data_IF_138353820159
#
_entry.id   IF_138353820159
#
_cell.length_a   1.000
_cell.length_b   1.000
_cell.length_c   1.000
_cell.angle_alpha   90.00
_cell.angle_beta   90.00
_cell.angle_gamma   90.00
#
_symmetry.space_group_name_H-M   'P 1'
#
loop_
_entity.id
_entity.type
_entity.pdbx_description
1 polymer ?
#
# COMPACT_ATOMS: atom_id res chain seq x y z
N UNK A 1 -2.34 -4.33 -1.96
CA UNK A 1 -2.89 -4.05 -1.03
C UNK A 1 -4.23 -3.51 -0.81
N UNK A 2 -4.92 -3.19 0.51
CA UNK A 2 -5.97 -2.96 0.70
C UNK A 2 -6.53 -3.02 1.94
N UNK A 3 -7.87 -2.27 2.66
CA UNK A 3 -8.86 -1.58 1.54
C UNK A 3 -8.36 -0.26 1.17
N UNK A 4 -8.52 -0.10 -0.11
CA UNK A 4 -8.20 1.51 -0.74
C UNK A 4 -9.09 2.45 -0.29
N UNK A 5 -10.11 1.99 -0.74
CA UNK A 5 -11.52 3.22 -1.36
C UNK A 5 -12.07 3.60 0.29
N UNK A 6 -12.18 2.50 0.81
CA UNK A 6 -13.03 2.73 2.49
C UNK A 6 -11.67 3.58 3.41
N UNK A 7 -10.66 2.89 3.10
CA UNK A 7 -9.19 4.02 3.88
C UNK A 7 -9.39 5.20 3.38
N UNK A 8 -9.33 5.61 2.18
CA UNK A 8 -9.24 7.13 1.72
C UNK A 8 -10.84 7.69 2.00
N UNK A 9 -11.59 7.25 1.75
CA UNK A 9 -12.85 7.87 2.01
C UNK A 9 -13.34 8.22 3.20
N UNK A 10 -12.51 7.69 4.39
CA UNK A 10 -12.62 7.74 5.70
C UNK A 10 -12.17 9.33 6.20
N UNK A 11 -12.19 10.62 5.81
CA UNK A 11 -11.85 11.43 5.29
C UNK A 11 -12.19 12.97 6.04
N UNK A 12 -11.96 13.70 7.05
CA UNK A 12 -13.10 14.65 7.20
C UNK A 12 -12.54 16.19 6.54
N UNK A 13 -11.17 16.00 5.75
CA UNK A 13 -10.75 17.21 5.13
C UNK A 13 -9.82 17.05 4.32
N UNK A 14 -10.00 18.03 3.18
CA UNK A 14 -9.09 17.13 1.80
C UNK A 14 -7.61 16.77 2.25
N UNK A 15 -7.18 18.00 3.59
CA UNK A 15 -5.67 17.07 3.62
C UNK A 15 -5.71 15.49 4.59
N UNK A 16 -6.72 15.10 5.06
CA UNK A 16 -6.79 13.29 5.05
C UNK A 16 -7.08 12.68 4.36
N UNK A 17 -8.07 13.28 3.26
CA UNK A 17 -7.81 12.51 2.05
C UNK A 17 -6.47 12.11 1.32
N UNK A 18 -5.41 13.39 1.13
CA UNK A 18 -4.11 13.43 0.60
C UNK A 18 -3.61 12.45 1.04
N UNK A 19 -3.36 12.38 2.98
CA UNK A 19 -2.60 11.88 3.80
C UNK A 19 -2.48 10.41 3.44
N UNK A 20 -4.26 9.94 3.91
CA UNK A 20 -4.59 8.38 3.34
C UNK A 20 -4.25 7.74 1.88
N UNK A 21 -4.24 8.80 0.85
CA UNK A 21 -3.77 8.16 -0.45
C UNK A 21 -2.33 8.66 -0.40
N UNK A 22 -1.28 9.14 0.26
CA UNK A 22 -0.25 9.31 0.50
C UNK A 22 0.63 7.83 1.22
N UNK A 23 -0.14 7.79 2.27
CA UNK A 23 0.11 6.76 3.10
C UNK A 23 0.39 5.08 2.21
N UNK A 24 -0.77 5.13 1.53
CA UNK A 24 -1.41 3.86 0.66
C UNK A 24 0.04 3.67 -0.32
N UNK A 25 0.04 4.96 -1.13
CA UNK A 25 1.32 5.35 -1.97
C UNK A 25 2.81 4.93 -1.33
N UNK A 26 2.90 5.42 -0.27
CA UNK A 26 4.25 4.74 1.21
C UNK A 26 4.09 2.97 1.10
N UNK A 27 3.49 2.62 1.60
CA UNK A 27 2.95 1.10 1.79
C UNK A 27 3.18 0.51 0.25
N UNK A 28 2.89 0.87 -0.85
CA UNK A 28 3.04 -0.15 -2.27
C UNK A 28 4.62 0.55 -2.15
N UNK A 29 5.54 1.57 -1.46
CA UNK A 29 7.08 1.69 -1.72
C UNK A 29 7.51 1.03 -1.36
N UNK A 30 6.98 0.36 0.29
CA UNK A 30 7.62 -0.17 1.44
C UNK A 30 7.81 -1.68 0.65
N UNK A 31 6.53 -1.93 0.33
CA UNK A 31 6.21 -3.34 -0.43
C UNK A 31 7.67 -3.48 -1.82
N UNK A 32 7.49 -2.98 -2.95
CA UNK A 32 8.13 -2.75 -3.89
C UNK A 32 9.73 -2.81 -3.53
N UNK A 33 9.95 -2.31 -2.50
CA UNK A 33 11.41 -1.85 -2.31
C UNK A 33 12.10 -3.35 -1.61
N UNK A 34 11.38 -4.36 -0.97
CA UNK A 34 11.57 -5.34 -0.85
C UNK A 34 12.55 -6.22 -1.95
N UNK A 35 11.24 -5.83 -3.12
CA UNK A 35 12.02 -6.90 -4.20
C UNK A 35 13.16 -5.86 -4.91
N UNK A 36 13.36 -4.37 -5.27
CA UNK A 36 14.38 -3.98 -5.51
C UNK A 36 15.79 -4.37 -4.83
N UNK A 37 15.37 -4.15 -3.72
CA UNK A 37 16.67 -4.33 -2.78
C UNK A 37 17.05 -5.42 -3.21
N UNK A 38 16.28 -6.89 -3.78
CA UNK A 38 16.89 -8.22 -3.90
C UNK A 38 17.15 -8.32 -5.12
N UNK A 39 16.38 -8.34 -6.21
CA UNK A 39 16.54 -7.89 -7.59
C UNK A 39 16.84 -6.93 -8.41
N UNK A 40 16.92 -5.73 -8.21
CA UNK A 40 17.36 -4.50 -8.63
C UNK A 40 15.44 -3.92 -9.06
N UNK A 41 15.60 -2.74 -9.26
CA UNK A 41 14.60 -2.17 -9.45
C UNK A 41 13.60 -2.48 -11.02
N UNK A 42 14.87 -2.99 -11.71
CA UNK A 42 13.98 -3.71 -13.27
C UNK A 42 12.92 -4.92 -13.17
N UNK A 43 13.24 -5.39 -12.30
CA UNK A 43 12.65 -6.16 -11.70
C UNK A 43 11.04 -6.28 -11.76
N UNK A 44 10.64 -5.08 -11.38
CA UNK A 44 9.30 -4.48 -11.45
C UNK A 44 9.12 -4.29 -12.79
N UNK A 45 7.98 -4.81 -13.32
CA UNK A 45 7.22 -4.31 -14.64
C UNK A 45 6.45 -3.60 -14.38
N UNK A 46 5.09 -3.46 -12.94
CA UNK A 46 4.37 -2.33 -12.93
C UNK A 46 4.57 -2.13 -11.43
N UNK A 47 4.29 -0.96 -11.00
CA UNK A 47 3.86 0.75 -12.27
C UNK A 47 5.39 0.51 -12.34
N UNK A 48 5.35 1.70 -13.86
CA UNK A 48 7.24 2.25 -13.95
C UNK A 48 7.56 3.18 -13.00
N UNK A 49 9.04 2.02 -12.35
CA UNK A 49 9.64 3.46 -11.41
C UNK A 49 11.18 4.25 -11.82
N UNK A 50 11.07 4.73 -13.16
CA UNK A 50 11.58 5.55 -13.55
C UNK A 50 11.43 7.19 -13.20
N UNK A 51 11.87 7.66 -12.41
CA UNK A 51 11.51 9.09 -12.08
C UNK A 51 10.40 9.10 -10.89
N UNK A 52 10.00 7.88 -10.18
CA UNK A 52 9.57 8.44 -9.14
C UNK A 52 10.23 8.75 -7.77
N UNK A 53 9.49 9.81 -7.38
CA UNK A 53 10.63 10.81 -6.15
C UNK A 53 10.93 9.46 -5.03
N UNK A 54 10.32 9.07 -4.60
CA UNK A 54 10.59 7.79 -3.28
C UNK A 54 11.57 6.94 -4.04
N UNK A 55 11.50 6.72 -5.06
CA UNK A 55 12.48 5.63 -5.84
C UNK A 55 13.94 6.28 -5.87
N UNK A 56 13.56 7.25 -6.54
CA UNK A 56 15.17 8.24 -6.89
C UNK A 56 15.62 8.53 -5.59
N UNK A 57 15.21 8.84 -4.21
CA UNK A 57 15.76 8.71 -2.68
C UNK A 57 16.11 7.74 -2.58
N UNK A 58 15.90 6.55 -2.67
CA UNK A 58 16.46 5.38 -2.46
C UNK A 58 17.33 5.02 -3.22
N UNK A 59 17.83 5.68 -4.80
CA UNK A 59 18.91 4.83 -5.20
C UNK A 59 20.03 5.73 -4.49
N UNK A 60 19.63 7.10 -4.65
CA UNK A 60 20.86 7.82 -4.28
C UNK A 60 21.49 7.67 -2.95
N UNK A 61 20.65 7.14 -1.56
CA UNK A 61 20.53 6.18 -0.17
C UNK A 61 21.25 4.89 -0.34
N UNK A 62 21.66 4.29 -1.95
CA UNK A 62 21.95 3.03 -2.81
C UNK A 62 23.45 3.33 -2.99
N UNK A 63 23.72 4.95 -3.05
CA UNK A 63 24.97 5.26 -3.46
C UNK A 63 25.51 5.49 -5.36
N UNK A 64 24.31 5.96 -5.96
CA UNK A 64 23.88 6.34 -6.79
C UNK A 64 24.64 7.72 -6.95
N UNK A 65 25.60 7.98 -8.41
CA UNK A 65 25.56 9.35 -8.43
C UNK A 65 24.53 10.51 -8.30
N UNK A 66 25.16 11.87 -6.82
CA UNK A 66 23.87 13.02 -7.31
C UNK A 66 23.61 13.34 -8.68
N UNK A 67 24.46 13.59 -9.11
CA UNK A 67 24.56 14.63 -10.60
C UNK A 67 22.96 13.68 -11.81
N UNK A 68 23.23 12.69 -11.34
CA UNK A 68 21.95 12.21 -12.22
C UNK A 68 20.48 12.71 -11.99
N UNK A 69 20.45 13.11 -10.40
CA UNK A 69 19.11 13.72 -10.24
C UNK A 69 19.63 15.25 -10.07
N UNK A 70 20.15 16.16 -10.36
CA UNK A 70 20.22 17.03 -10.48
C UNK A 70 18.81 18.02 -11.43
N UNK A 71 18.34 17.76 -12.51
CA UNK A 71 17.20 17.93 -12.90
C UNK A 71 15.85 17.91 -12.12
N UNK A 72 15.61 16.52 -11.54
CA UNK A 72 14.64 16.45 -10.88
C UNK A 72 14.01 17.60 -10.51
N UNK A 73 12.49 17.41 -10.26
CA UNK A 73 11.63 18.53 -9.79
C UNK A 73 11.76 18.70 -8.15
N UNK A 74 11.48 17.31 -7.73
CA UNK A 74 11.87 16.93 -6.02
C UNK A 74 12.71 17.99 -5.15
N UNK A 75 13.77 17.79 -6.18
CA UNK A 75 15.03 18.75 -5.64
C UNK A 75 15.08 19.96 -5.67
N UNK A 76 13.97 20.52 -6.37
CA UNK A 76 14.28 22.06 -6.77
C UNK A 76 12.62 22.56 -5.72
N UNK A 77 11.34 21.87 -5.54
CA UNK A 77 10.56 22.45 -4.51
C UNK A 77 10.63 22.46 -3.34
N UNK A 78 10.95 23.68 -2.63
CA UNK A 78 10.32 23.96 -1.08
C UNK A 78 8.85 24.01 -0.68
N UNK A 79 8.29 23.85 -0.95
CA UNK A 79 6.90 23.48 -0.82
C UNK A 79 6.10 22.46 -0.69
N UNK A 80 4.51 22.18 -0.17
CA UNK A 80 3.99 21.12 -0.24
C UNK A 80 3.46 20.28 -1.07
N UNK A 81 3.65 21.37 -2.34
CA UNK A 81 3.59 20.73 -3.66
C UNK A 81 4.38 19.64 -4.46
N UNK A 82 5.75 19.74 -3.47
CA UNK A 82 6.71 18.60 -4.04
C UNK A 82 6.31 17.71 -4.38
N UNK A 83 6.83 16.67 -5.46
CA UNK A 83 6.66 15.44 -5.97
C UNK A 83 6.73 14.87 -4.94
N UNK A 84 7.39 14.38 -3.90
CA UNK A 84 7.52 14.15 -2.74
C UNK A 84 6.74 13.61 -1.95
N UNK A 85 5.63 14.26 -1.67
CA UNK A 85 4.71 14.26 -0.90
C UNK A 85 3.10 13.75 -2.02
N UNK A 86 3.50 13.64 -3.62
CA UNK A 86 2.33 12.93 -4.23
C UNK A 86 2.46 11.47 -3.70
N UNK A 87 1.04 11.16 -4.16
CA UNK A 87 0.67 9.32 -3.77
C UNK A 87 0.97 8.84 -5.25
N UNK A 88 1.86 8.82 -5.64
CA UNK A 88 2.69 8.59 -7.15
C UNK A 88 2.40 6.74 -7.41
N UNK A 89 2.47 5.81 -6.38
CA UNK A 89 2.50 4.72 -6.61
C UNK A 89 0.99 3.92 -6.64
N UNK A 90 1.15 3.07 -7.15
CA UNK A 90 -0.65 2.22 -7.29
C UNK A 90 -0.49 1.59 -6.12
N UNK A 91 -1.80 0.97 -5.04
CA UNK A 91 -1.72 -0.18 -4.30
C UNK A 91 -1.55 -1.47 -4.82
N UNK A 92 -0.84 -2.09 -6.37
CA UNK A 92 -0.67 -3.12 -6.88
C UNK A 92 0.88 -3.17 -7.73
N UNK A 93 1.37 -4.33 -7.64
CA UNK A 93 2.71 -3.96 -8.33
C UNK A 93 2.43 -5.83 -8.78
N UNK A 94 3.42 -5.64 -9.97
CA UNK A 94 3.81 -7.01 -10.82
C UNK A 94 5.43 -6.77 -10.83
N UNK A 95 5.79 -7.91 -10.66
CA UNK A 95 7.10 -7.78 -10.50
C UNK A 95 7.76 -9.22 -11.72
N UNK A 96 8.60 -9.72 -12.03
CA UNK A 96 9.33 -10.87 -12.45
C UNK A 96 10.74 -11.18 -11.54
N UNK A 97 10.07 -12.54 -10.74
CA UNK A 97 11.28 -13.04 -10.41
C UNK A 97 11.32 -14.27 -10.47
N UNK A 98 12.74 -15.01 -9.99
CA UNK A 98 12.72 -16.62 -10.15
C UNK A 98 11.89 -17.23 -9.11
N UNK A 99 11.48 -18.27 -9.73
CA UNK A 99 10.10 -18.96 -8.96
C UNK A 99 10.31 -19.27 -7.90
N UNK A 100 11.89 -19.77 -7.44
CA UNK A 100 12.62 -20.68 -6.34
C UNK A 100 12.57 -19.41 -5.10
N UNK A 101 11.95 -18.17 -5.44
CA UNK A 101 12.16 -16.64 -4.70
C UNK A 101 10.82 -16.41 -4.52
N UNK A 102 10.01 -16.87 -5.20
CA UNK A 102 8.54 -16.11 -5.30
C UNK A 102 8.01 -16.25 -3.77
N UNK A 103 7.81 -16.95 -3.05
CA UNK A 103 6.95 -17.57 -1.89
C UNK A 103 7.84 -16.95 -0.78
N UNK A 104 9.17 -16.45 -0.54
CA UNK A 104 9.70 -16.08 0.27
C UNK A 104 9.56 -14.57 0.06
N UNK A 105 10.05 -13.85 -1.44
CA UNK A 105 10.06 -12.58 -1.47
C UNK A 105 8.53 -12.47 -1.02
N UNK A 106 7.53 -12.79 -1.05
CA UNK A 106 5.99 -12.51 -0.74
C UNK A 106 6.03 -12.15 0.81
N UNK A 107 5.97 -13.14 1.24
CA UNK A 107 6.02 -13.40 2.75
C UNK A 107 6.97 -12.19 3.33
N UNK A 108 8.13 -11.90 2.77
CA UNK A 108 9.43 -10.61 3.46
C UNK A 108 8.19 -9.14 2.88
N UNK A 109 7.70 -9.00 1.72
CA UNK A 109 6.55 -8.58 1.09
C UNK A 109 5.61 -7.51 2.20
N UNK A 110 5.31 -9.05 2.48
CA UNK A 110 4.42 -8.89 3.90
C UNK A 110 4.64 -8.13 5.22
N UNK A 111 5.90 -8.94 5.70
CA UNK A 111 6.24 -8.72 6.89
C UNK A 111 6.66 -6.93 6.85
N UNK A 112 7.86 -6.64 6.24
CA UNK A 112 7.96 -5.23 5.67
C UNK A 112 7.22 -3.93 5.93
N UNK A 113 5.70 -4.43 5.01
CA UNK A 113 4.97 -3.12 5.39
C UNK A 113 4.00 -3.46 6.26
N UNK A 114 4.04 -4.56 7.11
CA UNK A 114 3.56 -4.46 7.95
C UNK A 114 4.18 -3.68 9.69
N UNK A 115 5.77 -3.68 9.40
CA UNK A 115 6.66 -3.81 10.30
C UNK A 115 6.69 -1.76 9.94
N UNK A 116 7.00 -1.69 8.30
CA UNK A 116 6.41 -0.25 8.47
C UNK A 116 5.54 0.50 8.72
N UNK A 117 3.94 0.21 8.57
CA UNK A 117 3.06 0.51 9.29
C UNK A 117 3.29 0.77 10.61
N UNK A 118 3.67 -0.47 11.43
CA UNK A 118 3.57 -0.45 12.85
C UNK A 118 4.65 1.04 13.12
N UNK A 119 5.76 1.05 12.63
CA UNK A 119 6.65 1.95 12.86
C UNK A 119 5.93 3.09 12.87
N UNK A 120 5.03 3.83 11.80
CA UNK A 120 4.89 4.82 11.31
C UNK A 120 3.33 5.37 12.63
N UNK A 121 2.72 4.33 12.64
CA UNK A 121 1.91 4.28 14.61
C UNK A 121 2.36 4.55 15.54
N UNK A 122 3.32 3.86 15.93
CA UNK A 122 4.70 3.89 16.76
C UNK A 122 4.80 5.94 16.68
N UNK A 123 5.28 6.23 15.84
CA UNK A 123 6.23 7.30 16.10
C UNK A 123 4.45 8.36 16.08
N UNK A 124 3.74 8.40 15.29
CA UNK A 124 2.20 8.88 15.46
C UNK A 124 2.25 9.07 16.96
N UNK A 125 1.53 8.08 17.97
CA UNK A 125 1.64 7.81 19.46
C UNK A 125 2.83 8.99 20.24
N UNK A 126 3.67 8.76 19.57
CA UNK A 126 5.30 9.41 20.51
C UNK A 126 4.79 10.54 19.85
N UNK A 127 4.69 11.62 18.96
CA UNK A 127 3.84 13.02 18.53
C UNK A 127 2.95 13.06 19.26
N UNK A 128 2.10 12.11 19.68
CA UNK A 128 0.75 13.20 20.37
C UNK A 128 1.14 13.22 21.69
N UNK A 129 2.45 12.57 22.71
CA UNK A 129 2.48 12.50 23.57
C UNK A 129 3.24 13.64 23.98
N UNK A 130 4.34 13.64 23.00
CA UNK A 130 4.96 14.88 23.21
C UNK A 130 4.25 16.36 23.08
N UNK A 131 4.17 16.58 21.59
CA UNK A 131 3.37 17.73 21.70
C UNK A 131 1.90 17.90 22.50
N UNK A 132 1.62 17.76 22.73
CA UNK A 132 0.34 17.39 23.95
C UNK A 132 0.86 17.52 25.50
N UNK A 133 2.15 17.36 25.72
CA UNK A 133 2.66 17.09 27.04
C UNK A 133 1.82 15.96 27.97
N UNK A 134 1.33 14.90 27.61
CA UNK A 134 1.00 14.34 28.17
C UNK A 134 1.56 13.24 28.96
N UNK A 135 2.88 13.38 28.84
CA UNK A 135 3.81 12.64 29.70
C UNK A 135 4.02 13.45 31.00
N UNK A 136 3.55 14.35 31.08
CA UNK A 136 3.30 15.33 32.40
C UNK A 136 2.19 15.08 33.31
N UNK A 137 1.27 14.73 32.38
CA UNK A 137 -0.17 15.27 32.78
C UNK A 137 -1.12 13.29 33.31
N UNK A 138 -0.54 12.39 32.76
CA UNK A 138 -0.93 11.34 33.36
C UNK A 138 0.19 10.26 33.78
N UNK A 139 0.01 9.54 34.67
CA UNK A 139 0.87 8.36 35.25
C UNK A 139 1.04 7.57 34.32
N UNK A 140 2.40 7.72 33.54
CA UNK A 140 2.61 8.34 32.02
C UNK A 140 3.15 6.67 31.05
N UNK A 141 3.80 6.05 32.46
CA UNK A 141 4.44 4.63 31.58
C UNK A 141 3.10 3.24 31.43
N UNK A 142 2.56 3.85 31.96
CA UNK A 142 1.33 2.92 31.87
C UNK A 142 0.02 3.56 30.68
N UNK A 143 -0.16 4.75 30.68
CA UNK A 143 -0.94 5.24 29.66
C UNK A 143 -0.56 5.03 28.56
N UNK A 144 0.56 5.08 27.99
CA UNK A 144 1.79 5.12 26.69
C UNK A 144 1.41 3.58 26.02
N UNK A 145 1.93 3.16 27.29
CA UNK A 145 1.90 1.51 27.02
C UNK A 145 0.28 0.99 27.11
N UNK A 146 -0.34 1.62 27.34
CA UNK A 146 -2.01 0.91 26.83
C UNK A 146 -2.46 1.69 25.29
N UNK A 147 -2.39 2.67 24.97
CA UNK A 147 -2.38 3.36 23.55
C UNK A 147 -1.82 2.41 22.43
N UNK A 148 -0.22 2.23 22.67
CA UNK A 148 0.62 1.22 22.04
C UNK A 148 -0.27 0.11 21.49
N UNK A 149 -0.97 -0.65 22.63
CA UNK A 149 -1.00 -2.41 22.67
C UNK A 149 -2.66 -1.94 21.92
N UNK A 150 -3.20 -1.20 22.16
CA UNK A 150 -4.28 -0.56 21.35
C UNK A 150 -4.22 -0.50 20.16
N UNK A 151 -2.83 0.71 19.91
CA UNK A 151 -2.69 0.27 18.11
C UNK A 151 -2.06 -0.77 17.85
N UNK A 152 -1.35 -1.34 17.90
CA UNK A 152 -0.51 -2.91 17.50
C UNK A 152 -1.95 -3.54 17.08
N UNK A 153 -3.30 -3.74 18.18
CA UNK A 153 -3.88 -4.65 18.15
C UNK A 153 -4.71 -4.06 16.41
N UNK A 154 -4.87 -2.90 16.78
CA UNK A 154 -5.77 -2.59 15.97
C UNK A 154 -4.96 -2.06 14.41
N UNK A 155 -3.52 -1.99 14.05
CA UNK A 155 -3.30 -1.93 13.24
C UNK A 155 -2.97 -3.90 12.49
N UNK A 156 -3.01 -4.43 13.74
CA UNK A 156 -2.72 -6.36 13.04
C UNK A 156 -3.92 -6.23 11.91
N UNK A 157 -3.49 -7.11 10.49
CA UNK A 157 -3.77 -7.10 9.16
C UNK A 157 -4.23 -5.85 8.29
N UNK A 158 -3.98 -5.11 8.98
CA UNK A 158 -3.68 -3.77 8.12
C UNK A 158 -2.14 -3.42 7.51
N UNK A 159 -1.79 -2.90 6.51
CA UNK A 159 -3.24 -3.52 5.02
C UNK A 159 -3.13 -4.77 4.88
N UNK A 160 -4.12 -5.29 4.33
CA UNK A 160 -3.97 -6.62 3.84
C UNK A 160 -3.32 -6.89 2.56
N UNK A 161 -2.53 -7.67 2.89
CA UNK A 161 -1.57 -7.86 1.32
C UNK A 161 -1.85 -9.26 0.55
N UNK A 162 -2.75 -8.74 -0.61
CA UNK A 162 -2.69 -10.28 -1.44
C UNK A 162 -1.43 -10.37 -2.58
N UNK A 163 -1.51 -11.65 -2.89
CA UNK A 163 -0.49 -11.85 -3.24
C UNK A 163 -1.01 -13.32 -4.58
N UNK A 164 -0.02 -13.23 -5.48
CA UNK A 164 0.37 -14.35 -6.68
C UNK A 164 1.51 -14.96 -6.84
N UNK A 165 1.65 -15.93 -7.47
CA UNK A 165 2.67 -16.22 -8.47
C UNK A 165 2.30 -16.96 -9.46
N UNK A 166 2.37 -16.28 -10.91
CA UNK A 166 2.04 -17.60 -11.81
C UNK A 166 3.70 -17.45 -12.62
N UNK A 167 3.45 -18.96 -13.21
CA UNK A 167 4.93 -19.36 -14.10
C UNK A 167 4.95 -18.80 -15.46
N UNK A 168 6.13 -17.78 -15.56
CA UNK A 168 6.08 -17.56 -16.92
C UNK A 168 5.47 -18.76 -18.41
N UNK A 169 4.45 -18.11 -18.85
CA UNK A 169 4.13 -19.08 -19.74
C UNK A 169 4.72 -19.11 -21.41
N UNK A 170 4.93 -19.92 -22.31
CA UNK A 170 4.82 -19.65 -23.52
C UNK A 170 3.90 -19.64 -24.01
N UNK A 171 3.59 -19.67 -25.53
CA UNK A 171 2.32 -19.49 -27.08
C UNK A 171 1.40 -20.57 -26.30
N UNK A 172 1.95 -21.73 -26.19
CA UNK A 172 1.28 -23.31 -26.08
C UNK A 172 0.28 -22.90 -24.86
N UNK A 173 1.23 -23.20 -23.78
CA UNK A 173 0.71 -23.16 -22.50
C UNK A 173 -0.19 -21.92 -22.31
N UNK A 174 0.45 -20.86 -22.55
CA UNK A 174 -0.57 -19.49 -22.38
C UNK A 174 -2.21 -19.96 -23.32
N UNK A 175 -2.51 -20.26 -24.32
CA UNK A 175 -3.10 -20.80 -24.82
C UNK A 175 -4.27 -22.37 -24.06
N UNK A 176 -3.57 -22.92 -23.72
CA UNK A 176 -3.92 -23.71 -23.03
C UNK A 176 -4.83 -23.63 -21.78
N UNK A 177 -3.78 -22.73 -21.07
CA UNK A 177 -4.56 -22.31 -19.70
C UNK A 177 -5.78 -21.34 -20.03
N UNK A 178 -5.36 -20.98 -20.51
CA UNK A 178 -6.49 -19.44 -21.16
C UNK A 178 -7.68 -20.28 -21.42
N UNK A 179 -7.95 -21.02 -22.11
CA UNK A 179 -8.65 -21.69 -22.82
C UNK A 179 -9.72 -22.32 -21.80
N UNK A 180 -9.25 -22.69 -20.11
CA UNK A 180 -10.05 -23.04 -19.44
C UNK A 180 -11.16 -22.06 -18.87
N UNK A 181 -10.77 -20.80 -19.39
CA UNK A 181 -11.81 -19.39 -18.77
C UNK A 181 -12.60 -19.49 -19.80
N UNK A 182 -12.59 -19.82 -21.06
CA UNK A 182 -13.53 -19.77 -22.60
C UNK A 182 -14.16 -20.83 -22.31
N UNK A 183 -15.70 -20.52 -23.80
CA UNK A 183 -16.36 -21.83 -23.60
C UNK A 183 -15.85 -22.37 -24.66
N UNK A 184 -16.25 -23.60 -24.60
CA UNK A 184 -15.71 -24.91 -25.25
C UNK A 184 -15.67 -24.88 -26.55
N UNK A 185 -14.37 -24.90 -27.08
CA UNK A 185 -14.26 -24.58 -28.70
C UNK A 185 -13.67 -23.64 -28.94
N UNK A 186 -13.05 -22.16 -28.14
CA UNK A 186 -12.57 -21.41 -28.37
C UNK A 186 -11.06 -21.34 -29.31
N UNK A 187 -10.50 -21.20 -30.06
CA UNK A 187 -9.36 -21.03 -30.85
C UNK A 187 -8.26 -20.34 -30.53
N UNK A 188 -8.54 -18.81 -30.07
CA UNK A 188 -7.88 -17.91 -29.49
C UNK A 188 -8.72 -17.06 -28.50
N UNK A 189 -8.06 -17.55 -26.88
CA UNK A 189 -8.70 -17.15 -26.25
C UNK A 189 -8.09 -15.76 -25.71
N UNK A 190 -8.56 -15.28 -24.94
CA UNK A 190 -7.68 -13.53 -24.22
C UNK A 190 -7.19 -12.78 -26.01
N UNK A 191 -5.85 -12.82 -25.04
CA UNK A 191 -5.06 -11.60 -26.13
C UNK A 191 -5.07 -12.51 -27.49
N UNK A 192 -4.94 -13.49 -27.38
CA UNK A 192 -4.66 -14.88 -29.03
C UNK A 192 -5.71 -14.36 -29.98
N UNK A 193 -6.93 -13.84 -29.36
CA UNK A 193 -7.66 -13.36 -30.50
C UNK A 193 -8.11 -11.50 -30.88
N UNK A 194 -7.04 -10.79 -30.32
CA UNK A 194 -7.10 -9.67 -30.18
C UNK A 194 -6.00 -9.19 -31.55
N UNK A 195 -7.07 -8.49 -32.15
CA UNK A 195 -6.68 -7.78 -33.13
C UNK A 195 -4.72 -7.02 -33.42
N UNK A 196 -3.96 -7.21 -32.16
CA UNK A 196 -2.70 -7.30 -31.72
C UNK A 196 -2.07 -8.18 -31.81
N UNK A 197 -2.74 -8.97 -31.74
CA UNK A 197 -1.82 -10.13 -31.82
C UNK A 197 -2.12 -11.19 -33.59
N UNK A 198 -2.90 -10.63 -33.89
CA UNK A 198 -3.31 -10.81 -35.36
C UNK A 198 -2.48 -10.48 -36.09
N UNK A 199 -2.02 -9.19 -35.98
CA UNK A 199 -0.75 -8.38 -36.29
C UNK A 199 0.18 -9.09 -36.33
N UNK A 200 0.51 -9.76 -35.67
CA UNK A 200 2.04 -9.84 -34.84
C UNK A 200 2.37 -10.68 -36.64
N UNK A 201 3.92 -10.35 -36.94
CA UNK A 201 4.27 -11.52 -38.18
C UNK A 201 4.67 -12.89 -37.48
N UNK A 202 4.56 -13.75 -38.20
CA UNK A 202 4.84 -14.97 -37.77
C UNK A 202 5.68 -15.87 -37.95
N UNK A 203 6.25 -14.98 -39.10
CA UNK A 203 7.98 -15.10 -39.80
C UNK A 203 8.49 -14.02 -39.58
N UNK A 204 10.01 -14.04 -39.64
CA UNK A 204 10.75 -12.66 -39.58
C UNK A 204 10.33 -11.72 -41.36
N UNK A 205 9.71 -10.70 -41.36
CA UNK A 205 9.46 -10.31 -42.73
C UNK A 205 10.63 -8.63 -42.99
N UNK A 206 10.92 -8.91 -44.17
CA UNK A 206 11.12 -7.64 -44.66
C UNK A 206 10.61 -6.69 -45.70
N UNK A 207 10.14 -5.51 -44.92
CA UNK A 207 9.07 -4.58 -45.72
C UNK A 207 9.84 -3.69 -46.52
N UNK A 208 9.20 -3.03 -47.52
CA UNK A 208 9.59 -2.69 -48.98
C UNK A 208 10.52 -1.63 -48.52
N UNK A 209 10.52 -0.73 -47.30
CA UNK A 209 11.21 0.58 -47.08
C UNK A 209 12.87 -0.32 -46.34
N UNK A 210 13.09 -1.48 -46.54
CA UNK A 210 14.57 -2.04 -45.41
C UNK A 210 14.17 -2.34 -44.29
N UNK A 211 12.80 -1.93 -43.63
CA UNK A 211 12.46 -2.24 -42.47
C UNK A 211 12.10 -3.60 -42.19
N UNK A 212 12.60 -4.00 -41.26
CA UNK A 212 12.76 -5.74 -40.74
C UNK A 212 11.81 -5.67 -39.53
N UNK A 213 10.65 -6.47 -39.94
CA UNK A 213 9.68 -7.24 -39.19
C UNK A 213 10.10 -8.78 -38.40
N UNK A 214 10.42 -8.88 -37.03
CA UNK A 214 11.07 -9.96 -36.43
C UNK A 214 9.92 -10.72 -35.55
N UNK A 215 9.61 -12.03 -35.75
CA UNK A 215 8.68 -12.99 -35.16
C UNK A 215 8.71 -12.06 -33.62
N UNK A 216 7.56 -12.38 -33.13
CA UNK A 216 7.40 -11.94 -31.43
C UNK A 216 8.53 -12.81 -30.62
N UNK A 217 8.59 -12.45 -29.89
CA UNK A 217 9.86 -12.65 -28.96
C UNK A 217 8.76 -13.57 -27.87
N UNK A 218 9.46 -13.92 -26.67
CA UNK A 218 8.21 -14.31 -25.64
C UNK A 218 8.00 -13.13 -24.82
N UNK A 219 8.39 -12.29 -24.71
CA UNK A 219 8.24 -10.79 -23.74
C UNK A 219 6.73 -10.27 -24.37
N UNK A 220 6.45 -10.45 -25.93
CA UNK A 220 5.15 -10.55 -26.56
C UNK A 220 3.88 -11.14 -25.87
N UNK A 221 4.05 -11.96 -25.02
CA UNK A 221 3.11 -13.12 -24.33
C UNK A 221 3.37 -12.24 -22.88
N UNK A 222 3.16 -10.81 -23.02
CA UNK A 222 3.48 -10.11 -21.52
C UNK A 222 1.20 -9.68 -21.15
N UNK A 223 0.73 -9.90 -22.31
CA UNK A 223 -0.55 -9.97 -21.78
C UNK A 223 -1.36 -10.68 -21.96
N UNK A 224 -1.03 -12.26 -21.82
CA UNK A 224 -1.22 -13.39 -21.71
C UNK A 224 -0.94 -13.51 -19.92
N UNK A 225 0.61 -13.62 -19.73
CA UNK A 225 0.76 -13.63 -18.14
C UNK A 225 -0.11 -12.41 -17.09
N UNK A 226 -0.04 -11.33 -18.10
CA UNK A 226 -0.38 -10.50 -16.67
C UNK A 226 -2.03 -11.15 -16.94
N UNK A 227 -3.06 -11.44 -17.80
CA UNK A 227 -4.24 -11.64 -17.81
C UNK A 227 -4.90 -13.26 -16.57
N UNK A 228 -3.10 -13.99 -16.70
CA UNK A 228 -3.34 -15.02 -15.86
C UNK A 228 -3.26 -14.54 -14.27
N UNK A 229 -2.36 -13.62 -14.26
CA UNK A 229 -1.49 -12.97 -12.86
C UNK A 229 -2.82 -12.62 -12.17
N UNK A 230 -3.69 -11.83 -12.98
CA UNK A 230 -5.01 -10.92 -12.51
C UNK A 230 -5.71 -12.19 -12.05
N UNK A 231 -6.17 -12.83 -13.02
CA UNK A 231 -7.30 -14.04 -12.70
C UNK A 231 -7.07 -14.87 -11.04
N UNK A 232 -5.65 -14.92 -11.13
CA UNK A 232 -4.83 -15.92 -9.87
C UNK A 232 -4.95 -15.20 -8.84
N UNK A 233 -5.05 -13.76 -8.81
CA UNK A 233 -5.03 -12.62 -7.93
C UNK A 233 -6.41 -12.50 -7.03
N UNK A 234 -7.16 -12.26 -8.21
CA UNK A 234 -8.45 -12.38 -7.97
C UNK A 234 -9.19 -13.52 -7.29
N UNK A 235 -8.83 -14.84 -7.52
CA UNK A 235 -9.02 -15.78 -6.97
C UNK A 235 -8.40 -15.68 -5.51
N UNK A 236 -6.71 -15.51 -4.94
CA UNK A 236 -6.56 -15.32 -3.53
C UNK A 236 -7.08 -14.36 -2.92
N UNK A 237 -8.11 -13.56 -3.18
CA UNK A 237 -8.61 -12.79 -2.47
C UNK A 237 -10.44 -13.01 -1.84
N UNK A 238 -10.35 -14.20 -3.13
CA UNK A 238 -11.59 -14.52 -2.26
C UNK A 238 -11.56 -15.91 -1.26
N UNK A 239 -10.45 -16.08 -0.95
CA UNK A 239 -10.19 -17.46 -0.52
C UNK A 239 -9.61 -16.71 1.16
N UNK A 240 -9.53 -14.99 1.05
CA UNK A 240 -9.05 -15.24 2.35
C UNK A 240 -9.67 -15.35 3.38
N UNK A 241 -9.22 -15.41 4.65
CA UNK A 241 -9.25 -15.60 6.01
C UNK A 241 -9.82 -13.64 6.66
N UNK A 242 -10.87 -13.92 7.43
CA UNK A 242 -11.09 -12.68 8.49
C UNK A 242 -10.66 -13.02 9.68
N UNK A 243 -10.07 -12.23 10.17
CA UNK A 243 -9.93 -12.49 11.45
C UNK A 243 -10.71 -11.16 12.18
N UNK A 244 -11.41 -11.69 13.34
CA UNK A 244 -12.31 -10.53 14.20
C UNK A 244 -11.69 -9.90 14.70
N UNK A 245 -11.79 -8.57 14.88
CA UNK A 245 -10.95 -7.97 15.92
C UNK A 245 -12.41 -7.92 17.23
N UNK A 246 -11.91 -8.35 18.01
CA UNK A 246 -12.65 -8.05 19.23
C UNK A 246 -12.18 -6.55 19.74
N UNK A 247 -13.35 -5.58 19.94
CA UNK A 247 -12.96 -4.75 20.98
C UNK A 247 -14.31 -4.14 20.75
N UNK A 248 -14.36 -3.92 22.00
CA UNK A 248 -15.84 -3.26 23.19
C UNK A 248 -15.91 -1.95 23.53
N UNK A 249 -15.25 -1.16 23.57
CA UNK A 249 -15.04 0.22 23.45
C UNK A 249 -15.77 0.84 22.31
N UNK A 250 -16.13 2.12 22.91
CA UNK A 250 -17.28 3.00 21.56
C UNK A 250 -16.25 3.10 20.53
N UNK A 251 -16.95 3.16 19.26
CA UNK A 251 -15.95 3.50 18.26
C UNK A 251 -15.51 4.66 17.90
N UNK A 252 -14.89 4.59 16.98
CA UNK A 252 -13.67 5.91 16.65
C UNK A 252 -14.97 6.54 15.86
N UNK A 253 -14.99 8.25 15.92
CA UNK A 253 -15.46 8.64 15.36
C UNK A 253 -15.76 9.58 14.08
N UNK A 254 -14.39 8.55 12.99
CA UNK A 254 -13.96 9.26 11.62
C UNK A 254 -14.22 7.60 10.81
N UNK A 255 -14.05 6.51 11.40
CA UNK A 255 -14.27 5.36 11.01
C UNK A 255 -15.23 4.46 11.31
N UNK A 256 -16.08 4.68 12.58
CA UNK A 256 -17.38 3.56 13.26
C UNK A 256 -16.39 2.67 13.40
N UNK A 257 -15.58 1.65 13.27
CA UNK A 257 -14.88 0.33 13.01
C UNK A 257 -14.46 -0.08 14.06
N UNK A 258 -13.43 0.58 14.43
CA UNK A 258 -12.70 0.44 15.75
C UNK A 258 -13.08 1.23 16.52
N UNK A 259 -12.27 0.96 17.99
CA UNK A 259 -12.63 1.68 19.25
C UNK A 259 -11.55 2.86 18.94
N UNK A 260 -11.91 3.82 20.28
CA UNK A 260 -10.82 5.23 19.93
C UNK A 260 -10.00 4.67 20.77
N UNK A 261 -8.71 5.53 20.51
CA UNK A 261 -7.57 5.19 21.36
C UNK A 261 -7.55 6.11 22.48
N UNK A 262 -7.28 5.37 23.77
CA UNK A 262 -7.22 6.17 25.03
C UNK A 262 -6.18 5.29 25.80
N UNK A 263 -5.42 6.07 26.58
CA UNK A 263 -5.11 6.21 27.68
C UNK A 263 -5.16 5.25 29.39
N UNK A 264 -6.68 5.14 29.44
CA UNK A 264 -6.81 4.55 29.94
C UNK A 264 -8.45 3.29 29.71
N UNK A 265 -8.32 2.42 30.24
CA UNK A 265 -9.04 1.11 29.99
C UNK A 265 -10.53 1.49 30.27
N UNK A 266 -10.28 1.89 31.48
CA UNK A 266 -11.80 2.32 32.05
C UNK A 266 -12.64 3.27 31.32
N UNK A 267 -12.01 4.11 30.63
CA UNK A 267 -12.87 4.91 29.72
C UNK A 267 -13.13 4.26 28.41
N UNK A 268 -12.96 2.99 28.02
CA UNK A 268 -13.21 2.40 26.63
C UNK A 268 -14.82 1.95 26.84
N UNK A 269 -15.39 2.16 27.93
CA UNK A 269 -16.97 1.67 28.04
C UNK A 269 -17.43 3.03 27.81
N UNK A 270 -16.77 4.04 28.03
CA UNK A 270 -18.20 5.09 28.66
C UNK A 270 -17.91 6.12 27.29
N UNK A 271 -19.38 6.51 27.07
CA UNK A 271 -19.23 7.38 25.95
C UNK A 271 -18.42 8.88 25.78
N UNK A 272 -17.90 8.97 24.73
CA UNK A 272 -16.56 10.10 24.57
C UNK A 272 -16.95 11.15 24.86
N UNK A 273 -17.85 11.51 24.89
CA UNK A 273 -18.71 13.07 24.66
C UNK A 273 -19.24 13.18 25.98
N UNK A 274 -19.18 12.44 26.84
CA UNK A 274 -20.36 12.47 28.17
C UNK A 274 -19.58 12.27 29.01
N UNK A 275 -19.43 13.68 30.04
CA UNK A 275 -19.02 13.37 31.78
C UNK A 275 -17.61 14.21 31.75
N UNK A 276 -17.47 14.31 33.28
CA UNK A 276 -16.36 14.85 34.22
C UNK A 276 -14.79 14.03 33.44
N UNK A 277 -15.18 13.08 33.53
CA UNK A 277 -13.72 11.68 33.38
C UNK A 277 -13.58 12.26 32.24
N UNK A 278 -14.26 12.38 31.26
CA UNK A 278 -13.65 12.71 29.38
C UNK A 278 -12.76 13.77 29.21
N UNK A 279 -12.75 15.16 30.20
CA UNK A 279 -11.85 16.19 30.17
C UNK A 279 -10.69 15.99 30.11
N UNK A 280 -9.91 14.95 30.40
CA UNK A 280 -8.35 14.75 30.45
C UNK A 280 -8.19 13.19 29.85
N UNK A 281 -9.16 12.75 28.98
CA UNK A 281 -8.71 11.68 27.73
C UNK A 281 -7.78 12.36 26.82
N UNK A 282 -7.54 11.01 26.13
CA UNK A 282 -6.34 11.28 25.15
C UNK A 282 -6.73 12.54 23.82
N UNK A 283 -8.20 12.16 23.17
CA UNK A 283 -8.55 13.22 22.33
C UNK A 283 -9.40 14.67 22.97
N UNK A 284 -9.34 14.41 24.13
CA UNK A 284 -9.80 15.90 24.79
C UNK A 284 -8.54 16.74 25.38
N UNK A 285 -7.31 16.16 25.23
CA UNK A 285 -6.60 17.12 25.55
C UNK A 285 -5.85 17.16 23.94
N UNK A 286 -5.52 16.42 23.00
CA UNK A 286 -5.46 16.58 21.71
C UNK A 286 -6.04 18.24 20.90
N UNK A 287 -7.52 17.74 21.23
CA UNK A 287 -8.32 18.66 20.69
C UNK A 287 -8.27 20.00 21.27
N UNK A 288 -7.90 20.13 22.38
CA UNK A 288 -7.29 21.32 23.01
C UNK A 288 -6.03 22.19 22.77
N UNK A 289 -5.09 20.92 22.58
CA UNK A 289 -3.32 21.84 22.34
C UNK A 289 -3.13 21.58 20.87
N UNK A 290 -3.51 20.59 20.34
CA UNK A 290 -3.51 20.41 18.58
C UNK A 290 -4.74 20.48 18.14
N UNK A 291 -5.56 21.07 18.11
CA UNK A 291 -6.66 21.60 17.29
C UNK A 291 -6.96 21.12 15.92
N UNK A 292 -5.45 21.02 15.00
CA UNK A 292 -5.48 20.98 13.52
C UNK A 292 -5.31 19.54 13.69
N UNK A 293 -4.88 18.83 15.01
CA UNK A 293 -5.08 16.85 14.82
C UNK A 293 -6.45 16.56 14.78
N UNK A 294 -7.47 17.16 16.17
CA UNK A 294 -8.43 16.14 16.76
C UNK A 294 -8.98 17.90 16.71
N UNK A 295 -11.16 17.67 15.79
CA UNK A 295 -11.54 18.64 16.61
C UNK A 295 -12.15 18.53 18.07
N UNK A 296 -12.75 19.17 18.49
CA UNK A 296 -12.91 19.04 19.79
C UNK A 296 -14.46 18.10 19.40
N UNK A 297 -14.38 16.87 20.36
CA UNK A 297 -15.07 15.56 20.51
C UNK A 297 -15.06 14.49 19.68
N UNK A 298 -14.27 15.12 18.68
CA UNK A 298 -13.28 13.71 17.74
C UNK A 298 -12.90 12.67 18.51
N UNK A 299 -12.66 11.22 17.90
CA UNK A 299 -11.87 10.37 19.01
C UNK A 299 -11.29 9.78 17.65
N UNK A 300 -10.01 9.32 17.71
CA UNK A 300 -9.99 8.23 16.60
C UNK A 300 -9.42 6.77 17.08
N UNK A 301 -9.50 6.40 16.19
CA UNK A 301 -8.51 4.82 16.42
C UNK A 301 -7.14 4.98 15.76
N UNK A 302 -6.23 3.93 15.85
CA UNK A 302 -4.94 3.53 15.49
C UNK A 302 -5.23 4.36 14.39
N UNK A 303 -5.90 3.42 13.34
CA UNK A 303 -5.78 3.80 11.78
C UNK A 303 -6.14 5.17 11.05
N UNK A 304 -7.14 5.49 12.29
CA UNK A 304 -7.23 7.22 11.54
C UNK A 304 -6.55 7.80 12.50
N UNK A 305 -5.91 7.62 13.38
CA UNK A 305 -4.98 8.40 13.63
C UNK A 305 -3.50 8.99 13.34
N UNK A 306 -2.93 7.61 12.36
CA UNK A 306 -1.59 7.65 11.57
C UNK A 306 -2.10 8.14 10.39
N UNK A 307 -3.32 8.53 9.83
CA UNK A 307 -3.38 9.40 8.64
C UNK A 307 -3.51 11.23 8.80
#
# INVERSE_FOLDING_TARGET
>A
FGPVQDFIAQARTTSDLWAGSHLLSRIAWEGMRVVCEKLGPQSILFPQLRRVPQVDLWLLEQGLNPELFDDVSWKKSGSDANPLFAAALPNKFLALVPESMADELAQTVKQAVADWVLAQGQATIDALFDKTEMAETVDSEDGQDIVVAQLQQQLAGFPEVHWTAVPWQNEEQGRETLAAFYPDGCKDPGFFGSEAWKMLPKEKMELVDGMTLFKPNEGTLYPVNYDLAERSLAAAKTVRTFPQLQQHGYRCSLCGEREWLTHDRELLSHYPNKGDKLKNSLWSIVGKKQPSWARKGEHLCGLCAIK
#
